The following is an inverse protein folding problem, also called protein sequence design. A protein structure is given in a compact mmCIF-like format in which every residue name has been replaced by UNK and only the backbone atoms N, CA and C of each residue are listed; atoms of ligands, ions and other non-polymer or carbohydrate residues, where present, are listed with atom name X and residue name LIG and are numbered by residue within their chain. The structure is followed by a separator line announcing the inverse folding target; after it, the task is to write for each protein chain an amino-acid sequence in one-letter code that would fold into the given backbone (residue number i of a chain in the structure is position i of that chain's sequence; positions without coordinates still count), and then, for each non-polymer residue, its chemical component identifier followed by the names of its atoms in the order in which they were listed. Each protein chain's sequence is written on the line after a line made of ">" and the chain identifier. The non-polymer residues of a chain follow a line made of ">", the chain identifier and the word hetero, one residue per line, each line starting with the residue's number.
data_IF_350276071047
#
_entry.id   IF_350276071047
#
_cell.length_a   1.000
_cell.length_b   1.000
_cell.length_c   1.000
_cell.angle_alpha   90.00
_cell.angle_beta   90.00
_cell.angle_gamma   90.00
#
_symmetry.space_group_name_H-M   'P 1'
#
loop_
_entity.id
_entity.type
_entity.pdbx_description
1 polymer ?
#
# COMPACT_ATOMS: atom_id res chain seq x y z
N UNK A 1 -43.43 -19.47 27.42
CA UNK A 1 -42.59 -18.40 28.41
C UNK A 1 -40.75 -18.81 27.83
N UNK A 2 -40.61 -18.36 26.91
CA UNK A 2 -38.74 -18.73 26.20
C UNK A 2 -37.76 -17.25 26.99
N UNK A 3 -37.40 -17.09 27.73
CA UNK A 3 -36.28 -16.44 28.41
C UNK A 3 -35.04 -16.46 27.11
N UNK A 4 -34.89 -15.02 26.66
CA UNK A 4 -34.06 -14.98 26.01
C UNK A 4 -32.65 -14.37 27.15
N UNK A 5 -31.62 -14.81 26.91
CA UNK A 5 -30.93 -14.58 27.83
C UNK A 5 -30.25 -13.03 27.58
N UNK A 6 -29.80 -12.35 28.10
CA UNK A 6 -29.26 -11.30 27.58
C UNK A 6 -27.89 -11.41 27.07
N UNK A 7 -27.79 -11.05 26.03
CA UNK A 7 -25.59 -11.47 25.39
C UNK A 7 -25.48 -9.97 26.34
N UNK A 8 -24.27 -11.17 26.98
CA UNK A 8 -23.60 -10.11 27.55
C UNK A 8 -22.72 -8.76 27.06
N UNK A 9 -22.95 -7.57 27.65
CA UNK A 9 -21.76 -6.89 27.43
C UNK A 9 -20.35 -6.79 27.16
N UNK A 10 -19.96 -6.72 25.96
CA UNK A 10 -18.34 -6.78 26.39
C UNK A 10 -17.28 -7.65 25.92
N UNK A 11 -18.38 -8.50 24.66
CA UNK A 11 -16.99 -9.37 23.79
C UNK A 11 -15.78 -8.39 23.29
N UNK A 12 -14.54 -8.17 23.85
CA UNK A 12 -13.61 -7.53 23.76
C UNK A 12 -13.16 -8.17 22.42
N UNK A 13 -13.12 -7.34 20.83
CA UNK A 13 -12.94 -7.23 19.86
C UNK A 13 -11.72 -7.96 19.55
N UNK A 14 -11.84 -9.14 19.08
CA UNK A 14 -10.03 -9.56 18.83
C UNK A 14 -9.37 -8.59 17.75
N UNK A 15 -7.86 -8.88 18.66
CA UNK A 15 -6.83 -8.01 17.44
C UNK A 15 -7.03 -7.87 15.99
N UNK A 16 -7.58 -8.58 15.30
CA UNK A 16 -7.70 -8.86 13.91
C UNK A 16 -8.86 -7.89 13.86
N UNK A 17 -10.50 -8.19 14.18
CA UNK A 17 -11.07 -7.59 14.15
C UNK A 17 -10.90 -5.90 14.32
N UNK A 18 -10.56 -5.79 15.27
CA UNK A 18 -10.45 -4.34 16.07
C UNK A 18 -9.26 -3.41 14.86
N UNK A 19 -7.98 -4.09 13.93
CA UNK A 19 -7.01 -3.21 13.67
C UNK A 19 -7.63 -3.35 12.04
N UNK A 20 -8.23 -3.97 11.94
CA UNK A 20 -8.61 -3.96 10.41
C UNK A 20 -10.17 -2.81 10.43
N UNK A 21 -10.57 -2.32 11.36
CA UNK A 21 -11.54 -1.30 11.82
C UNK A 21 -10.96 0.06 10.76
N UNK A 22 -11.56 0.98 10.48
CA UNK A 22 -11.08 1.94 9.49
C UNK A 22 -10.32 2.84 10.67
N UNK A 23 -11.15 3.36 11.69
CA UNK A 23 -10.64 3.97 13.26
C UNK A 23 -8.89 3.53 12.84
N UNK A 24 -8.66 2.56 13.39
CA UNK A 24 -7.58 1.91 13.35
C UNK A 24 -6.49 1.74 12.48
N UNK A 25 -7.05 1.75 11.18
CA UNK A 25 -6.32 0.86 9.92
C UNK A 25 -5.98 2.39 9.09
N UNK A 26 -6.78 3.51 9.44
CA UNK A 26 -6.56 4.48 8.46
C UNK A 26 -6.00 5.77 9.53
N UNK A 27 -6.06 5.59 11.21
CA UNK A 27 -4.96 6.48 11.80
C UNK A 27 -3.64 6.27 12.35
N UNK A 28 -2.89 4.54 11.87
CA UNK A 28 -2.49 3.87 11.92
C UNK A 28 -1.63 4.38 10.30
N UNK A 29 -2.19 4.56 9.47
CA UNK A 29 -1.36 4.95 7.92
C UNK A 29 -0.93 6.52 8.50
N UNK A 30 -1.77 7.46 9.37
CA UNK A 30 -1.59 8.67 9.42
C UNK A 30 -0.02 9.44 9.35
N UNK A 31 0.77 8.67 10.44
CA UNK A 31 2.09 8.88 10.55
C UNK A 31 2.84 8.77 9.48
N UNK A 32 2.58 7.47 8.46
CA UNK A 32 3.38 7.16 7.48
C UNK A 32 3.05 8.34 6.13
N UNK A 33 1.78 8.90 6.06
CA UNK A 33 1.83 9.67 4.76
C UNK A 33 2.54 11.22 5.75
N UNK A 34 1.95 11.55 7.51
CA UNK A 34 2.73 13.26 7.34
C UNK A 34 4.34 12.87 7.14
N UNK A 35 5.10 11.80 7.49
CA UNK A 35 6.54 11.32 7.43
C UNK A 35 6.79 11.69 5.97
N UNK A 36 6.26 10.78 5.37
CA UNK A 36 6.29 11.00 3.70
C UNK A 36 5.84 12.35 2.84
N UNK A 37 5.47 13.32 3.20
CA UNK A 37 4.75 14.53 2.95
C UNK A 37 6.03 15.44 3.60
N UNK A 38 6.76 15.18 5.13
CA UNK A 38 7.67 16.09 5.60
C UNK A 38 9.09 16.21 4.82
N UNK A 39 9.47 14.83 4.21
CA UNK A 39 10.47 14.33 3.73
C UNK A 39 10.44 14.72 2.32
N UNK A 40 9.51 14.85 1.28
CA UNK A 40 9.18 15.01 0.25
C UNK A 40 9.36 16.41 -0.04
N UNK A 41 9.06 17.37 1.13
CA UNK A 41 9.07 18.82 1.09
C UNK A 41 10.35 18.90 1.07
N UNK A 42 11.19 18.19 2.56
CA UNK A 42 12.41 19.17 3.23
C UNK A 42 13.57 18.43 1.79
N UNK A 43 13.22 17.24 1.47
CA UNK A 43 14.83 17.07 0.20
C UNK A 43 14.25 17.86 -1.14
N UNK A 44 13.07 18.42 -1.40
CA UNK A 44 12.89 18.96 -2.68
C UNK A 44 13.18 20.51 -2.70
N UNK A 45 13.34 21.17 -1.44
CA UNK A 45 13.33 22.81 -1.06
C UNK A 45 14.93 22.95 -2.01
N UNK A 46 14.55 23.54 -2.67
CA UNK A 46 15.44 24.42 -3.83
C UNK A 46 16.58 23.48 -5.09
N UNK A 47 16.01 22.48 -4.90
CA UNK A 47 16.07 21.98 -6.36
C UNK A 47 14.31 21.82 -7.43
N UNK A 48 14.68 22.41 -8.88
CA UNK A 48 13.99 22.74 -9.66
C UNK A 48 13.19 21.33 -10.12
N UNK A 49 12.91 19.98 -9.33
CA UNK A 49 13.04 18.80 -9.83
C UNK A 49 12.56 17.97 -8.18
N UNK A 50 11.49 17.64 -8.37
CA UNK A 50 10.67 17.41 -6.58
C UNK A 50 10.78 15.67 -7.07
N UNK A 51 11.51 15.18 -6.14
CA UNK A 51 11.57 14.01 -6.23
C UNK A 51 10.57 13.44 -5.70
N UNK A 52 9.34 12.20 -6.13
CA UNK A 52 8.44 12.07 -5.55
C UNK A 52 8.15 10.39 -5.66
N UNK A 53 7.41 9.49 -5.12
CA UNK A 53 6.98 8.39 -5.42
C UNK A 53 6.35 8.22 -6.63
N UNK A 54 6.21 7.49 -7.47
CA UNK A 54 5.76 7.36 -9.15
C UNK A 54 4.26 7.50 -8.73
N UNK A 55 3.73 6.88 -7.51
CA UNK A 55 2.33 6.90 -7.43
C UNK A 55 1.39 7.89 -7.39
N UNK A 56 2.62 8.87 -6.56
CA UNK A 56 1.71 9.89 -5.76
C UNK A 56 2.23 10.73 -7.10
N UNK A 57 2.95 10.92 -7.93
CA UNK A 57 3.45 11.89 -8.91
C UNK A 57 2.32 11.67 -9.86
N UNK A 58 1.65 10.01 -10.24
CA UNK A 58 0.35 9.95 -11.32
C UNK A 58 -1.26 10.75 -10.72
N UNK A 59 -0.74 10.23 -9.43
CA UNK A 59 -2.66 11.17 -8.74
C UNK A 59 -2.21 12.40 -8.77
N UNK A 60 -1.38 13.14 -8.44
CA UNK A 60 -1.32 14.36 -8.13
C UNK A 60 -1.24 14.80 -9.83
N UNK A 61 -0.78 14.03 -11.00
CA UNK A 61 -1.12 14.68 -12.36
C UNK A 61 -2.45 14.74 -12.74
N UNK A 62 -3.04 13.70 -12.39
CA UNK A 62 -4.65 13.39 -12.67
C UNK A 62 -5.22 14.48 -12.06
N UNK A 63 -4.61 14.82 -10.51
CA UNK A 63 -5.77 16.16 -9.75
C UNK A 63 -5.34 17.46 -10.68
N UNK A 64 -4.10 17.89 -11.35
CA UNK A 64 -3.92 18.82 -12.28
C UNK A 64 -4.53 18.81 -13.18
N UNK A 65 -4.62 17.92 -14.08
CA UNK A 65 -5.72 17.74 -15.28
C UNK A 65 -6.66 18.19 -14.90
N UNK A 66 -7.67 18.02 -13.86
CA UNK A 66 -9.01 17.90 -13.45
C UNK A 66 -9.09 19.33 -12.73
N UNK A 67 -8.48 19.82 -12.54
CA UNK A 67 -8.40 20.66 -11.11
C UNK A 67 -7.54 22.01 -11.28
N UNK A 68 -6.72 21.95 -12.32
CA UNK A 68 -5.46 23.08 -13.00
C UNK A 68 -4.43 22.85 -11.80
N UNK A 69 -3.60 24.35 -11.90
CA UNK A 69 -2.60 24.39 -11.27
C UNK A 69 -2.54 24.09 -9.81
N UNK A 70 -3.68 24.12 -8.69
CA UNK A 70 -4.08 24.11 -7.75
C UNK A 70 -4.19 22.14 -7.40
N UNK A 71 -4.36 21.40 -8.20
CA UNK A 71 -4.86 20.31 -8.33
C UNK A 71 -3.77 19.32 -7.36
N UNK A 72 -2.66 19.28 -7.81
CA UNK A 72 -1.71 18.71 -6.49
C UNK A 72 -1.78 19.18 -5.16
N UNK A 73 -1.49 20.37 -4.89
CA UNK A 73 -1.81 20.66 -3.28
C UNK A 73 -3.35 19.92 -3.10
N UNK A 74 -4.45 20.29 -3.86
CA UNK A 74 -5.83 20.37 -3.57
C UNK A 74 -5.64 19.03 -3.09
N UNK A 75 -5.10 17.67 -3.97
CA UNK A 75 -4.79 16.35 -3.71
C UNK A 75 -4.27 15.64 -2.46
N UNK A 76 -3.20 16.35 -2.24
CA UNK A 76 -2.46 15.70 -0.62
C UNK A 76 -3.66 16.22 0.43
N UNK A 77 -3.70 17.24 0.13
CA UNK A 77 -4.86 17.76 1.69
C UNK A 77 -6.19 17.01 1.38
N UNK A 78 -6.54 16.58 0.52
CA UNK A 78 -7.87 15.80 0.22
C UNK A 78 -8.03 14.18 0.66
N UNK A 79 -7.08 13.91 0.61
CA UNK A 79 -6.01 12.46 1.12
C UNK A 79 -5.83 12.63 2.40
N UNK A 80 -5.26 13.57 2.97
CA UNK A 80 -4.68 13.74 4.49
C UNK A 80 -6.72 13.70 5.58
N UNK A 81 -7.06 14.81 4.09
CA UNK A 81 -9.07 14.76 5.32
C UNK A 81 -9.84 13.95 4.99
N UNK A 82 -9.19 12.85 3.87
CA UNK A 82 -10.09 11.90 3.73
C UNK A 82 -9.64 10.69 4.51
N UNK A 83 -8.67 10.64 5.07
CA UNK A 83 -8.24 9.85 5.94
C UNK A 83 -8.62 10.25 7.49
N UNK A 84 -8.48 11.56 7.76
CA UNK A 84 -8.63 12.03 9.17
C UNK A 84 -10.46 11.81 9.34
N UNK A 85 -11.80 11.83 8.40
CA UNK A 85 -12.90 12.35 8.41
C UNK A 85 -13.28 10.61 8.12
N UNK A 86 -12.74 9.55 7.45
CA UNK A 86 -13.43 8.43 7.78
C UNK A 86 -12.96 7.89 9.06
N UNK A 87 -11.88 7.72 9.37
CA UNK A 87 -11.28 7.27 10.95
C UNK A 87 -11.98 7.91 12.18
N UNK A 88 -12.52 9.32 12.02
CA UNK A 88 -13.02 10.09 12.78
C UNK A 88 -14.57 9.47 12.61
N UNK A 89 -15.18 9.93 11.54
CA UNK A 89 -16.36 8.57 11.44
C UNK A 89 -16.44 7.25 12.31
N UNK A 90 -15.76 6.64 11.73
CA UNK A 90 -15.94 5.30 12.57
C UNK A 90 -15.27 4.95 13.95
N UNK A 91 -14.33 6.63 14.64
CA UNK A 91 -14.66 6.26 15.94
C UNK A 91 -15.96 6.75 16.56
N UNK A 92 -16.63 7.78 15.92
CA UNK A 92 -17.99 8.49 16.58
C UNK A 92 -19.18 7.29 16.10
N UNK A 93 -18.97 6.27 15.43
CA UNK A 93 -19.87 5.04 15.14
C UNK A 93 -19.94 4.03 16.38
N UNK A 94 -18.34 3.85 16.98
CA UNK A 94 -17.83 3.03 17.66
C UNK A 94 -17.95 2.43 19.34
N UNK A 95 -18.72 2.26 19.86
CA UNK A 95 -18.15 1.99 21.60
C UNK A 95 -16.80 1.63 21.69
N UNK A 96 -16.53 2.68 22.29
CA UNK A 96 -14.99 2.65 22.59
C UNK A 96 -13.52 3.27 22.01
N UNK A 97 -12.88 3.94 22.62
CA UNK A 97 -11.95 4.78 22.03
C UNK A 97 -10.74 4.29 21.27
N UNK A 98 -9.92 4.76 20.71
CA UNK A 98 -8.57 3.89 20.54
C UNK A 98 -7.01 3.36 21.43
N UNK A 99 -6.92 2.02 21.32
CA UNK A 99 -6.10 1.44 22.21
C UNK A 99 -4.40 1.68 22.07
N UNK A 100 -3.42 2.65 22.32
CA UNK A 100 -2.11 2.94 21.55
C UNK A 100 -1.32 1.53 21.62
N UNK A 101 -1.79 0.22 22.43
CA UNK A 101 -1.11 -0.27 22.70
C UNK A 101 -1.24 -1.20 21.26
N UNK A 102 -2.21 -1.41 20.82
CA UNK A 102 -2.88 -2.10 19.56
C UNK A 102 -1.98 -1.69 17.85
N UNK A 103 -1.60 -0.25 18.28
CA UNK A 103 -0.66 0.84 17.09
C UNK A 103 0.54 0.22 17.23
N UNK A 104 1.24 -0.61 18.62
CA UNK A 104 2.62 -1.24 18.79
C UNK A 104 2.50 -2.74 18.00
N UNK A 105 1.38 -3.20 18.52
CA UNK A 105 1.63 -4.15 18.21
C UNK A 105 0.92 -4.77 16.32
N UNK A 106 0.72 -3.33 15.49
CA UNK A 106 0.15 -3.14 14.50
C UNK A 106 1.64 -2.85 13.78
N UNK A 107 2.44 -2.36 14.34
CA UNK A 107 3.48 -1.89 13.96
C UNK A 107 4.72 -3.45 13.93
N UNK A 108 4.91 -3.66 15.16
CA UNK A 108 5.53 -4.68 15.31
C UNK A 108 5.00 -5.98 14.02
N UNK A 109 4.33 -6.36 13.87
CA UNK A 109 3.23 -7.51 13.07
C UNK A 109 3.66 -6.67 11.54
N UNK A 110 3.40 -5.59 11.62
CA UNK A 110 3.74 -4.85 9.68
C UNK A 110 5.31 -4.98 9.98
N UNK A 111 6.40 -4.70 10.75
CA UNK A 111 7.54 -5.66 10.72
C UNK A 111 7.96 -6.30 10.18
N UNK A 112 7.42 -7.61 10.71
CA UNK A 112 7.61 -8.93 10.96
C UNK A 112 7.18 -9.55 9.34
N UNK A 113 6.03 -9.09 9.22
CA UNK A 113 5.48 -9.47 7.56
C UNK A 113 6.27 -8.76 6.56
N UNK A 114 6.79 -7.72 6.76
CA UNK A 114 8.09 -6.87 5.90
C UNK A 114 9.13 -7.96 5.43
N UNK A 115 9.58 -8.74 6.91
CA UNK A 115 10.50 -9.62 6.60
C UNK A 115 10.21 -11.19 6.32
N UNK A 116 9.22 -11.00 6.42
CA UNK A 116 9.02 -12.92 5.94
C UNK A 116 8.15 -12.27 4.47
N UNK A 117 7.47 -11.25 4.40
CA UNK A 117 7.72 -10.42 2.19
C UNK A 117 8.75 -10.56 1.77
N UNK A 118 10.07 -10.36 2.16
CA UNK A 118 11.17 -10.43 1.89
C UNK A 118 11.43 -11.40 1.51
N UNK A 119 11.46 -12.07 2.41
CA UNK A 119 12.06 -13.41 2.16
C UNK A 119 11.22 -14.32 1.12
N UNK A 120 9.41 -14.62 0.99
CA UNK A 120 9.63 -15.36 0.57
C UNK A 120 9.27 -14.61 -0.82
N UNK A 121 9.01 -13.44 -1.15
CA UNK A 121 8.62 -12.78 -2.49
C UNK A 121 10.37 -12.67 -3.28
N UNK A 122 11.33 -12.82 -2.66
CA UNK A 122 13.19 -13.31 -2.75
C UNK A 122 13.10 -14.69 -3.42
N UNK A 123 12.17 -15.59 -2.10
CA UNK A 123 13.12 -16.83 -2.36
C UNK A 123 12.02 -17.53 -3.76
N UNK A 124 10.62 -17.36 -4.14
CA UNK A 124 10.06 -17.64 -4.85
C UNK A 124 10.35 -16.89 -6.25
N UNK A 125 10.49 -15.76 -6.81
CA UNK A 125 11.31 -15.36 -7.56
C UNK A 125 12.54 -15.24 -8.27
N UNK A 126 13.25 -15.94 -7.19
CA UNK A 126 14.76 -16.72 -7.40
C UNK A 126 14.72 -17.69 -7.92
N UNK A 127 13.42 -18.61 -7.36
CA UNK A 127 13.23 -20.24 -7.85
C UNK A 127 12.48 -20.05 -9.47
N UNK A 128 11.31 -19.44 -9.56
CA UNK A 128 10.87 -18.96 -10.96
C UNK A 128 12.10 -18.10 -12.02
N UNK A 129 12.75 -17.41 -11.53
CA UNK A 129 13.69 -16.71 -12.55
C UNK A 129 14.89 -17.63 -12.97
N UNK A 130 14.97 -18.70 -11.86
CA UNK A 130 16.15 -19.57 -12.16
C UNK A 130 15.77 -20.87 -13.03
N UNK A 131 14.49 -21.01 -13.08
CA UNK A 131 13.83 -21.84 -13.72
C UNK A 131 14.05 -21.14 -15.54
N UNK A 132 14.39 -20.22 -15.47
CA UNK A 132 14.53 -19.52 -17.12
C UNK A 132 15.80 -18.88 -17.04
N UNK A 133 16.53 -19.86 -17.85
CA UNK A 133 18.40 -19.67 -17.75
C UNK A 133 18.99 -18.11 -18.90
N UNK A 134 18.16 -16.90 -18.98
CA UNK A 134 18.29 -16.60 -20.08
C UNK A 134 18.11 -15.00 -19.03
N UNK A 135 17.48 -15.07 -17.87
CA UNK A 135 17.61 -13.93 -17.49
C UNK A 135 18.61 -13.28 -16.35
N UNK A 136 19.19 -12.16 -16.71
CA UNK A 136 20.21 -11.38 -15.79
C UNK A 136 19.46 -10.38 -14.95
N UNK A 137 19.08 -10.29 -13.28
CA UNK A 137 18.67 -9.40 -12.69
C UNK A 137 19.48 -7.60 -12.43
N UNK A 138 18.50 -7.55 -13.41
CA UNK A 138 18.97 -5.63 -13.48
C UNK A 138 19.74 -5.13 -11.94
N UNK A 139 20.65 -4.18 -12.05
CA UNK A 139 21.34 -3.53 -10.56
C UNK A 139 20.29 -2.34 -10.49
N UNK A 140 19.87 -1.93 -9.46
CA UNK A 140 18.96 -0.85 -9.29
C UNK A 140 20.78 0.32 -8.61
N UNK A 141 19.93 1.57 -9.57
CA UNK A 141 21.14 2.35 -9.23
C UNK A 141 21.32 2.78 -7.54
N UNK A 142 22.01 3.21 -6.83
CA UNK A 142 22.55 3.60 -5.32
C UNK A 142 21.65 5.26 -5.42
N UNK A 143 20.95 4.88 -4.31
CA UNK A 143 19.93 6.09 -4.24
C UNK A 143 20.45 6.60 -2.36
N UNK A 144 20.78 7.60 -2.10
CA UNK A 144 20.94 8.58 -1.08
C UNK A 144 20.05 8.12 0.27
N UNK A 145 19.94 7.79 1.42
CA UNK A 145 19.38 7.16 2.28
C UNK A 145 18.24 7.97 2.51
N UNK A 146 17.81 9.11 2.68
CA UNK A 146 17.09 10.25 2.97
C UNK A 146 16.12 9.77 1.84
N UNK A 147 16.14 9.70 0.50
CA UNK A 147 15.50 9.29 -0.77
C UNK A 147 14.83 8.35 -0.68
N UNK A 148 15.78 7.03 -0.12
CA UNK A 148 15.16 5.55 -0.08
C UNK A 148 13.79 5.54 1.12
N UNK A 149 14.28 6.44 2.05
CA UNK A 149 13.38 6.57 3.10
C UNK A 149 11.88 6.91 2.98
N UNK A 150 11.88 8.03 2.21
CA UNK A 150 11.12 8.84 1.49
C UNK A 150 10.01 7.96 -0.05
N UNK A 151 10.83 7.88 -0.47
CA UNK A 151 10.55 6.93 -1.56
C UNK A 151 9.13 5.77 -1.37
N UNK A 152 10.20 4.75 0.26
CA UNK A 152 9.84 3.52 0.74
C UNK A 152 8.66 4.13 1.21
N UNK A 153 8.53 5.21 2.22
CA UNK A 153 7.06 5.66 2.56
C UNK A 153 5.73 6.36 1.75
N UNK A 154 6.18 6.67 0.68
CA UNK A 154 5.27 7.13 -0.39
C UNK A 154 4.55 5.50 -1.13
N UNK A 155 5.32 4.30 -1.41
CA UNK A 155 5.08 3.41 -2.00
C UNK A 155 4.28 2.80 -0.41
N UNK A 156 4.43 2.47 0.64
CA UNK A 156 3.24 2.17 1.51
C UNK A 156 2.21 3.02 1.51
N UNK A 157 2.13 4.08 1.22
CA UNK A 157 0.85 4.96 1.34
C UNK A 157 0.07 4.85 -0.56
N UNK A 158 0.90 5.91 -1.41
CA UNK A 158 0.58 6.32 -2.53
C UNK A 158 0.27 4.73 -3.28
N UNK A 159 1.15 4.30 -3.43
CA UNK A 159 0.89 2.88 -4.05
C UNK A 159 0.20 1.75 -4.04
N UNK A 160 -0.48 1.78 -2.57
CA UNK A 160 -1.25 1.38 -1.68
C UNK A 160 -2.56 1.51 -2.21
N UNK A 161 -2.75 2.82 -1.96
CA UNK A 161 -3.66 3.32 -2.29
C UNK A 161 -4.31 3.43 -3.93
N UNK A 162 -3.63 3.79 -4.95
CA UNK A 162 -3.69 3.69 -5.94
C UNK A 162 -3.66 2.43 -6.75
N UNK A 163 -3.10 0.99 -6.18
CA UNK A 163 -3.45 -0.25 -6.68
C UNK A 163 -4.16 -1.53 -6.05
N UNK A 164 -4.18 -0.51 -4.66
CA UNK A 164 -5.05 -2.05 -3.90
C UNK A 164 -6.54 -1.01 -3.68
N UNK A 165 -6.72 -0.03 -3.11
CA UNK A 165 -7.84 0.70 -3.21
C UNK A 165 -8.67 1.17 -4.30
N UNK A 166 -7.80 2.28 -5.09
CA UNK A 166 -8.45 2.08 -6.64
C UNK A 166 -8.37 0.99 -7.52
N UNK A 167 -7.59 0.71 -7.80
CA UNK A 167 -7.43 -0.04 -9.09
C UNK A 167 -7.90 -1.53 -8.64
N UNK A 168 -7.62 -2.25 -7.88
CA UNK A 168 -8.37 -3.58 -7.49
C UNK A 168 -9.46 -4.11 -7.36
N UNK A 169 -10.36 -2.64 -6.29
CA UNK A 169 -11.32 -2.74 -5.81
C UNK A 169 -12.23 -1.66 -7.19
N UNK A 170 -11.75 -1.32 -8.11
CA UNK A 170 -12.27 -0.75 -9.20
C UNK A 170 -12.63 -2.18 -10.32
N UNK A 171 -11.10 -2.97 -10.68
CA UNK A 171 -11.79 -4.32 -11.26
C UNK A 171 -12.45 -5.12 -10.75
N UNK A 172 -12.56 -5.42 -9.36
CA UNK A 172 -13.55 -5.96 -8.72
C UNK A 172 -14.82 -5.47 -9.23
N UNK A 173 -15.20 -4.52 -9.07
CA UNK A 173 -16.81 -3.95 -9.52
C UNK A 173 -16.95 -4.04 -10.88
N UNK A 174 -15.69 -3.71 -11.78
CA UNK A 174 -16.21 -3.75 -12.82
C UNK A 174 -16.17 -5.56 -13.58
N UNK A 175 -15.48 -6.53 -12.80
CA UNK A 175 -15.44 -7.62 -13.44
C UNK A 175 -17.25 -8.36 -12.30
N UNK A 176 -17.33 -8.15 -11.35
CA UNK A 176 -19.00 -8.40 -10.98
C UNK A 176 -20.13 -7.45 -11.87
N UNK A 177 -19.93 -6.40 -11.87
CA UNK A 177 -20.97 -5.65 -13.37
C UNK A 177 -20.89 -5.96 -14.42
N UNK A 178 -19.81 -5.85 -15.12
CA UNK A 178 -19.66 -5.97 -16.18
C UNK A 178 -19.55 -7.40 -16.76
N UNK A 179 -18.82 -8.25 -16.45
CA UNK A 179 -18.79 -10.01 -16.68
C UNK A 179 -19.30 -10.69 -16.03
N UNK A 180 -20.08 -10.12 -15.36
CA UNK A 180 -20.97 -10.77 -14.13
C UNK A 180 -20.56 -11.91 -13.53
N UNK A 181 -19.10 -11.77 -13.14
CA UNK A 181 -18.17 -12.87 -12.32
C UNK A 181 -19.05 -13.19 -10.91
N UNK A 182 -18.73 -13.95 -10.37
CA UNK A 182 -18.96 -14.50 -9.26
C UNK A 182 -17.71 -13.78 -8.49
N UNK A 183 -17.95 -13.51 -7.16
CA UNK A 183 -16.90 -13.22 -5.83
C UNK A 183 -15.88 -13.60 -5.87
N UNK A 184 -15.60 -14.51 -5.97
CA UNK A 184 -14.09 -15.41 -5.68
C UNK A 184 -13.62 -14.93 -7.40
N UNK A 185 -14.01 -15.16 -8.30
CA UNK A 185 -13.45 -15.28 -9.68
C UNK A 185 -13.13 -13.93 -9.88
N UNK A 186 -14.25 -12.86 -9.76
CA UNK A 186 -13.63 -11.43 -9.72
C UNK A 186 -12.74 -11.38 -9.24
N UNK A 187 -12.66 -11.95 -7.72
CA UNK A 187 -11.69 -11.65 -6.97
C UNK A 187 -10.18 -12.05 -7.57
N UNK A 188 -9.94 -13.08 -7.92
CA UNK A 188 -8.89 -13.48 -8.27
C UNK A 188 -8.47 -12.83 -9.69
N UNK A 189 -9.38 -12.58 -10.60
CA UNK A 189 -9.24 -11.46 -11.98
C UNK A 189 -8.80 -10.19 -11.33
N UNK A 190 -9.40 -9.70 -10.64
CA UNK A 190 -8.75 -7.95 -10.29
C UNK A 190 -7.48 -8.25 -9.39
N UNK A 191 -7.33 -9.41 -8.87
CA UNK A 191 -5.70 -9.34 -7.64
C UNK A 191 -4.87 -9.49 -8.85
N UNK A 192 -5.26 -10.45 -9.21
CA UNK A 192 -4.07 -11.02 -10.84
C UNK A 192 -3.68 -9.95 -11.65
N UNK A 193 -5.03 -9.17 -12.16
CA UNK A 193 -4.73 -8.04 -13.24
C UNK A 193 -4.09 -6.75 -12.36
N UNK A 194 -4.72 -6.28 -11.16
CA UNK A 194 -3.96 -5.54 -10.30
C UNK A 194 -2.50 -5.42 -10.03
N UNK A 195 -1.66 -7.01 -9.68
CA UNK A 195 -0.32 -7.26 -9.79
C UNK A 195 0.20 -7.10 -10.83
N UNK A 196 -0.30 -7.45 -11.96
CA UNK A 196 0.30 -7.47 -13.23
C UNK A 196 0.46 -5.85 -13.80
N UNK A 197 -0.18 -4.89 -13.47
CA UNK A 197 0.14 -3.58 -13.55
C UNK A 197 0.62 -2.73 -12.71
N UNK A 198 0.44 -2.95 -12.00
CA UNK A 198 1.22 -2.84 -10.48
C UNK A 198 2.80 -2.92 -11.03
N UNK A 199 3.23 -4.37 -11.33
CA UNK A 199 4.77 -4.49 -12.07
C UNK A 199 4.87 -3.84 -13.34
N UNK A 200 3.70 -3.92 -14.73
CA UNK A 200 4.13 -2.68 -15.55
C UNK A 200 4.20 -1.17 -14.88
N UNK A 201 3.84 -0.88 -14.20
CA UNK A 201 4.05 0.43 -13.68
C UNK A 201 5.10 1.28 -13.71
N UNK A 202 6.11 0.91 -13.19
CA UNK A 202 7.57 0.52 -12.81
C UNK A 202 7.97 0.88 -13.93
N UNK A 203 7.76 0.56 -15.39
CA UNK A 203 8.11 0.54 -15.89
C UNK A 203 8.15 1.53 -17.21
N UNK A 204 7.30 2.48 -16.56
CA UNK A 204 6.27 3.47 -17.43
C UNK A 204 7.22 5.06 -17.03
N UNK A 205 7.39 5.94 -18.17
CA UNK A 205 7.17 7.05 -17.52
C UNK A 205 8.92 7.66 -17.79
N UNK A 206 8.99 8.49 -17.52
CA UNK A 206 10.63 9.58 -17.87
C UNK A 206 11.32 8.64 -16.03
N UNK A 207 10.83 8.31 -15.37
CA UNK A 207 11.59 7.65 -13.94
C UNK A 207 11.45 6.19 -13.93
N UNK A 208 11.21 5.72 -15.23
CA UNK A 208 10.17 4.20 -15.43
C UNK A 208 11.52 3.28 -15.50
N UNK A 209 11.71 2.23 -14.58
CA UNK A 209 13.30 1.41 -14.91
C UNK A 209 13.07 0.72 -16.38
N UNK A 210 14.56 0.23 -17.01
CA UNK A 210 14.24 -0.39 -18.24
C UNK A 210 13.55 -1.94 -17.95
N UNK A 211 12.89 -2.38 -19.02
CA UNK A 211 11.83 -3.44 -18.32
C UNK A 211 13.32 -4.80 -18.11
N UNK A 212 12.54 -5.71 -17.42
CA UNK A 212 13.43 -6.43 -17.09
C UNK A 212 12.70 -7.59 -16.67
N UNK A 213 12.72 -8.83 -17.08
CA UNK A 213 11.86 -10.00 -16.81
C UNK A 213 11.80 -10.85 -15.35
N UNK A 214 12.83 -10.56 -14.67
CA UNK A 214 13.67 -10.76 -13.39
C UNK A 214 12.64 -9.94 -12.41
N UNK A 215 12.50 -8.91 -12.36
CA UNK A 215 12.43 -7.57 -11.89
C UNK A 215 10.78 -7.51 -11.84
N UNK A 216 10.04 -8.03 -13.55
CA UNK A 216 8.69 -7.81 -13.44
C UNK A 216 7.97 -8.55 -12.56
N UNK A 217 8.77 -10.39 -12.93
CA UNK A 217 8.21 -11.47 -11.80
C UNK A 217 8.25 -11.07 -10.40
N UNK A 218 9.06 -10.55 -9.78
CA UNK A 218 9.29 -9.69 -8.38
C UNK A 218 8.32 -9.03 -8.11
N UNK A 219 8.02 -7.90 -9.07
CA UNK A 219 7.15 -7.03 -8.56
C UNK A 219 5.58 -7.55 -8.62
N UNK A 220 5.46 -8.72 -9.82
CA UNK A 220 4.04 -9.06 -9.57
C UNK A 220 3.81 -9.88 -8.71
N UNK A 221 4.90 -10.72 -8.09
CA UNK A 221 4.63 -11.83 -6.62
C UNK A 221 4.10 -10.90 -5.69
N UNK A 222 5.18 -9.80 -5.60
CA UNK A 222 5.00 -8.77 -4.54
C UNK A 222 3.48 -8.19 -4.68
N UNK A 223 3.06 -7.89 -5.64
CA UNK A 223 1.73 -7.26 -6.42
C UNK A 223 0.65 -8.37 -4.99
N UNK A 224 0.77 -9.15 -6.41
CA UNK A 224 -0.37 -10.56 -5.41
C UNK A 224 -0.02 -10.71 -4.07
N UNK A 225 1.25 -10.34 -3.43
CA UNK A 225 0.99 -10.76 -1.50
C UNK A 225 0.95 -9.64 -0.56
N UNK A 226 1.29 -8.18 -1.13
CA UNK A 226 0.18 -7.15 -0.92
C UNK A 226 -1.28 -6.83 -0.76
N UNK A 227 -1.80 -7.74 -2.01
CA UNK A 227 -3.03 -7.61 -2.54
C UNK A 227 -3.53 -8.60 -1.54
N UNK A 228 -2.91 -9.93 -1.34
CA UNK A 228 -3.79 -10.81 -0.32
C UNK A 228 -3.93 -10.03 1.15
N UNK A 229 -2.50 -9.91 1.51
CA UNK A 229 -2.59 -8.53 2.76
C UNK A 229 -3.40 -7.78 2.63
N UNK A 230 -3.53 -7.12 1.81
CA UNK A 230 -4.43 -5.81 2.11
C UNK A 230 -6.27 -6.82 2.34
N UNK A 231 -6.62 -7.59 1.38
CA UNK A 231 -7.68 -8.46 1.56
C UNK A 231 -7.91 -8.85 3.23
N UNK A 232 -6.72 -9.54 3.88
CA UNK A 232 -7.01 -9.94 4.99
C UNK A 232 -6.67 -8.72 6.50
N UNK A 233 -5.30 -8.07 6.29
CA UNK A 233 -5.30 -6.99 7.31
C UNK A 233 -5.98 -5.49 6.77
N UNK A 234 -6.22 -4.45 6.09
CA UNK A 234 -6.42 -3.89 5.56
C UNK A 234 -5.12 -2.78 5.01
N UNK A 235 -5.92 -1.50 4.95
CA UNK A 235 -4.37 -0.45 4.44
C UNK A 235 -3.87 -0.29 5.22
N UNK A 236 -3.98 -0.50 6.53
CA UNK A 236 -3.21 0.30 7.66
C UNK A 236 -1.90 -0.65 7.49
N UNK A 237 -1.92 -1.81 7.99
CA UNK A 237 -0.79 -2.77 8.09
C UNK A 237 -0.22 -2.87 6.47
N UNK A 238 -1.14 -3.02 5.62
CA UNK A 238 -0.16 -3.31 4.41
C UNK A 238 0.36 -2.23 4.17
N UNK A 239 -0.01 -0.84 4.06
CA UNK A 239 1.07 0.46 4.16
C UNK A 239 2.46 0.30 4.55
N UNK A 240 2.13 0.06 5.88
CA UNK A 240 3.39 0.42 6.81
C UNK A 240 4.18 -1.19 6.10
N UNK A 241 3.48 -2.95 6.05
CA UNK A 241 4.29 -3.45 5.61
C UNK A 241 5.34 -3.43 4.39
N UNK A 242 4.74 -2.68 3.59
CA UNK A 242 5.07 -2.55 2.14
C UNK A 242 6.23 -1.16 1.91
N UNK A 243 5.93 -0.30 3.02
CA UNK A 243 6.95 0.90 3.48
C UNK A 243 8.46 0.29 4.15
N UNK A 244 7.87 -0.73 5.21
CA UNK A 244 9.41 -1.03 5.77
C UNK A 244 9.69 -2.22 4.98
N UNK A 245 9.27 -3.03 4.07
CA UNK A 245 9.60 -3.93 3.08
C UNK A 245 10.50 -3.84 1.95
N UNK A 246 10.90 -2.35 1.86
CA UNK A 246 11.02 -1.57 0.80
C UNK A 246 12.49 -0.82 1.21
N UNK A 247 12.16 0.01 2.43
CA UNK A 247 13.38 0.17 3.21
C UNK A 247 14.52 -1.23 3.54
N UNK A 248 13.81 -2.30 3.91
CA UNK A 248 14.38 -3.57 4.33
C UNK A 248 15.45 -4.08 2.93
N UNK A 249 14.72 -3.88 2.05
CA UNK A 249 15.05 -4.56 0.64
C UNK A 249 16.50 -3.35 0.04
N UNK A 250 15.87 -1.91 -0.02
CA UNK A 250 17.24 -1.44 -0.48
C UNK A 250 18.10 -1.35 0.66
N UNK A 251 17.97 -1.23 2.22
CA UNK A 251 19.00 -1.31 2.86
C UNK A 251 20.38 -2.43 2.82
N UNK A 252 19.23 -4.18 2.40
CA UNK A 252 20.10 -5.03 2.19
C UNK A 252 21.39 -4.79 0.80
N UNK A 253 20.78 -3.95 -0.16
CA UNK A 253 21.76 -3.37 -1.32
C UNK A 253 22.83 -2.81 -1.45
N UNK A 254 22.70 -1.91 -0.15
CA UNK A 254 23.62 -0.84 -0.34
C UNK A 254 24.96 -1.44 0.98
#
# INVERSE_FOLDING_TARGET
>A
MTSVLPTSPGSRQSYWAATRSPRYSLTFAVPLLLLYETLAVALNQGTGVGIRNGADVLLRSLAATLLGDRGPVLFGGLVALLLIVVAVRDLRRSSGGLRPRLFVLMLVESALLAVVFGFVVGVVTAQLVNALPLLTIGQAQPMEWPVVLMVSLGAGVYEELLFRVLLVSGLLLAARAILGLGTVAASIFAVTIGALIFSAFHYIGPYGDPLDLPSFVFRTIAGLAFSGLYVTRGFGITAWTHALYDVFLLAARG
#
